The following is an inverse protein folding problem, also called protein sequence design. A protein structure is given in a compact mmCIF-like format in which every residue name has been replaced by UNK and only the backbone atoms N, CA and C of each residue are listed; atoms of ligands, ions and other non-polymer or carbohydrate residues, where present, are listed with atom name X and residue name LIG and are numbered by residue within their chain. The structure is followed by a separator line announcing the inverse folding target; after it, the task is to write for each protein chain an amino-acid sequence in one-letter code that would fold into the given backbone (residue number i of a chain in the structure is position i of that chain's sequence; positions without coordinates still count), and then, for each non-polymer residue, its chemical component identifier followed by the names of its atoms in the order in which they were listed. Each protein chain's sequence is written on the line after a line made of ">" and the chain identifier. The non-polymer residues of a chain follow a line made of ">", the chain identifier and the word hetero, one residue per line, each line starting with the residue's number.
data_IF_250107879974
#
_entry.id   IF_250107879974
#
_cell.length_a   1.000
_cell.length_b   1.000
_cell.length_c   1.000
_cell.angle_alpha   90.00
_cell.angle_beta   90.00
_cell.angle_gamma   90.00
#
_symmetry.space_group_name_H-M   'P 1'
#
loop_
_entity.id
_entity.type
_entity.pdbx_description
1 polymer ?
#
# COMPACT_ATOMS: atom_id res chain seq x y z
N UNK A 1 13.76 15.73 5.90
CA UNK A 1 12.50 14.84 5.79
C UNK A 1 11.61 15.86 5.00
N UNK A 2 10.90 15.21 3.76
CA UNK A 2 10.03 15.92 2.92
C UNK A 2 9.25 14.78 2.41
N UNK A 3 7.94 14.99 3.08
CA UNK A 3 6.93 13.88 3.01
C UNK A 3 5.93 14.87 1.61
N UNK A 4 5.52 14.47 1.15
CA UNK A 4 4.30 14.82 -0.40
C UNK A 4 3.72 13.77 -0.09
N UNK A 5 2.50 13.62 0.11
CA UNK A 5 1.43 12.94 -0.23
C UNK A 5 0.03 13.47 -0.93
N UNK A 6 0.45 13.33 -2.45
CA UNK A 6 -0.47 13.76 -3.09
C UNK A 6 -1.93 12.96 -3.26
N UNK A 7 -2.97 13.18 -2.63
CA UNK A 7 -4.03 12.33 -2.88
C UNK A 7 -4.85 13.11 -4.56
N UNK A 8 -4.68 12.73 -5.70
CA UNK A 8 -5.48 13.08 -6.45
C UNK A 8 -6.48 12.19 -7.38
N UNK A 9 -7.60 13.24 -6.86
CA UNK A 9 -8.27 13.07 -7.72
C UNK A 9 -8.61 14.99 -9.06
N UNK A 10 -8.21 14.42 -9.86
CA UNK A 10 -8.36 14.73 -11.40
C UNK A 10 -7.66 14.57 -12.55
N UNK A 11 -8.01 14.29 -13.71
CA UNK A 11 -7.95 13.08 -14.71
C UNK A 11 -6.99 14.19 -15.38
N UNK A 12 -5.54 13.44 -15.98
CA UNK A 12 -4.80 14.32 -16.57
C UNK A 12 -4.66 12.87 -17.91
N UNK A 13 -4.83 13.52 -18.95
CA UNK A 13 -4.52 12.60 -20.30
C UNK A 13 -3.03 12.91 -20.37
N UNK A 14 -2.45 11.86 -20.11
CA UNK A 14 -1.07 11.35 -20.12
C UNK A 14 -0.88 10.30 -19.69
N UNK A 15 -0.62 8.83 -20.20
CA UNK A 15 -0.62 7.69 -20.26
C UNK A 15 -0.28 6.38 -18.53
N UNK A 16 -1.25 6.33 -18.27
CA UNK A 16 -0.67 5.25 -17.07
C UNK A 16 0.93 4.50 -18.05
N UNK A 17 0.75 4.11 -19.03
CA UNK A 17 2.10 3.28 -19.25
C UNK A 17 3.53 4.15 -18.66
N UNK A 18 3.34 5.55 -18.82
CA UNK A 18 5.26 5.76 -18.25
C UNK A 18 5.10 5.70 -17.17
N UNK A 19 4.15 4.73 -15.73
CA UNK A 19 5.05 4.64 -14.38
C UNK A 19 5.18 3.56 -14.43
N UNK A 20 4.90 2.66 -15.42
CA UNK A 20 4.86 0.95 -14.99
C UNK A 20 6.14 0.20 -16.05
N UNK A 21 6.77 1.28 -16.54
CA UNK A 21 7.74 0.79 -17.31
C UNK A 21 8.88 -0.28 -16.18
N UNK A 22 9.50 -1.05 -16.48
CA UNK A 22 10.19 -2.04 -15.91
C UNK A 22 11.70 -0.54 -16.04
N UNK A 23 12.34 -0.36 -17.06
CA UNK A 23 13.57 0.25 -17.22
C UNK A 23 13.49 2.29 -16.65
N UNK A 24 12.61 2.46 -16.01
CA UNK A 24 12.11 3.48 -15.14
C UNK A 24 12.57 3.07 -13.65
N UNK A 25 12.25 2.20 -13.47
CA UNK A 25 11.66 1.92 -12.06
C UNK A 25 13.52 1.29 -11.67
N UNK A 26 14.20 0.23 -12.60
CA UNK A 26 15.83 0.47 -12.80
C UNK A 26 16.37 1.78 -12.32
N UNK A 27 15.82 2.60 -13.60
CA UNK A 27 16.38 3.82 -13.21
C UNK A 27 16.64 4.91 -12.17
N UNK A 28 15.18 4.49 -11.00
CA UNK A 28 15.12 5.09 -9.82
C UNK A 28 16.03 4.36 -8.63
N UNK A 29 16.42 2.69 -8.79
CA UNK A 29 17.14 2.25 -7.91
C UNK A 29 18.74 2.79 -8.11
N UNK A 30 18.87 2.99 -9.41
CA UNK A 30 20.35 3.32 -10.27
C UNK A 30 20.54 5.08 -9.06
N UNK A 31 19.87 5.61 -8.99
CA UNK A 31 20.37 7.28 -8.58
C UNK A 31 19.94 7.61 -6.88
N UNK A 32 20.00 6.42 -5.92
CA UNK A 32 20.13 6.41 -4.67
C UNK A 32 21.70 5.99 -4.23
N UNK A 33 22.14 7.84 -4.16
CA UNK A 33 23.26 7.83 -3.59
C UNK A 33 22.82 7.69 -1.43
N UNK A 34 23.87 6.59 -1.02
CA UNK A 34 24.16 6.04 0.02
C UNK A 34 22.76 6.36 1.12
N UNK A 35 22.05 5.43 1.00
CA UNK A 35 21.05 5.44 2.67
C UNK A 35 19.98 6.25 1.93
N UNK A 36 19.14 6.17 0.40
CA UNK A 36 17.64 6.22 0.11
C UNK A 36 16.73 5.07 0.60
N UNK A 37 15.57 5.39 1.17
CA UNK A 37 14.29 4.52 1.23
C UNK A 37 13.62 4.78 0.24
N UNK A 38 12.87 4.09 -0.56
CA UNK A 38 11.46 4.47 -1.45
C UNK A 38 10.79 3.31 -0.92
N UNK A 39 9.37 4.06 -0.56
CA UNK A 39 8.20 3.07 -0.64
C UNK A 39 7.10 3.70 -1.12
N UNK A 40 6.35 2.85 -1.52
CA UNK A 40 5.19 3.45 -2.43
C UNK A 40 4.06 2.42 -2.11
N UNK A 41 2.66 2.75 -1.96
CA UNK A 41 1.42 2.26 -2.04
C UNK A 41 0.25 2.86 -2.46
N UNK A 42 -0.28 1.61 -2.77
CA UNK A 42 -1.96 1.88 -3.37
C UNK A 42 -2.86 1.48 -3.08
N UNK A 43 -4.02 1.56 -3.23
CA UNK A 43 -5.44 1.17 -2.24
C UNK A 43 -6.34 1.87 -3.43
N UNK A 44 -7.65 0.67 -3.47
CA UNK A 44 -8.90 0.90 -3.95
C UNK A 44 -9.84 0.59 -3.02
N UNK A 45 -10.78 1.20 -2.91
CA UNK A 45 -12.13 0.99 -1.99
C UNK A 45 -13.07 0.56 -2.53
N UNK A 46 -13.69 -0.37 -2.47
CA UNK A 46 -15.10 -1.62 -3.08
C UNK A 46 -15.84 -1.10 -1.99
N UNK A 47 -17.05 -0.56 -2.34
CA UNK A 47 -18.40 -0.74 -1.67
C UNK A 47 -18.57 -2.52 -1.83
N UNK A 48 -19.42 -3.06 -0.89
CA UNK A 48 -19.83 -4.54 -0.65
C UNK A 48 -21.42 -4.18 0.22
N UNK A 49 -22.21 -4.91 0.49
CA UNK A 49 -23.16 -5.41 1.08
C UNK A 49 -24.04 -4.40 0.92
N UNK A 50 -24.28 -3.46 -0.17
CA UNK A 50 -25.64 -2.76 -0.20
C UNK A 50 -24.94 -1.32 0.19
N UNK A 51 -23.84 -1.28 0.09
CA UNK A 51 -22.51 0.25 -0.13
C UNK A 51 -22.76 0.35 1.81
N UNK A 52 -23.15 -0.86 2.65
CA UNK A 52 -22.78 -1.48 4.00
C UNK A 52 -22.09 -1.07 4.31
N UNK A 53 -20.71 -1.29 3.64
CA UNK A 53 -19.09 -1.91 3.65
C UNK A 53 -18.10 -1.66 2.66
N UNK A 54 -16.74 -0.96 2.98
CA UNK A 54 -15.94 -0.90 2.39
C UNK A 54 -14.65 -1.43 2.51
N UNK A 55 -14.47 -2.62 1.48
CA UNK A 55 -13.18 -3.50 1.29
C UNK A 55 -12.48 -2.52 0.52
N UNK A 56 -11.12 -2.45 1.26
CA UNK A 56 -9.73 -1.80 0.70
C UNK A 56 -9.12 -2.86 0.49
N UNK A 57 -8.45 -3.72 -0.96
CA UNK A 57 -7.65 -4.09 -1.20
C UNK A 57 -6.21 -3.09 -0.90
N UNK A 58 -5.07 -3.46 -0.98
CA UNK A 58 -3.90 -2.55 -1.40
C UNK A 58 -2.56 -3.35 -1.50
N UNK A 59 -1.81 -2.55 -2.00
CA UNK A 59 -0.16 -3.17 -2.34
C UNK A 59 0.87 -1.73 -2.31
N UNK A 60 1.94 -2.16 -1.44
CA UNK A 60 2.65 -1.94 -0.73
C UNK A 60 4.43 -2.37 -1.40
N UNK A 61 5.69 -1.57 -1.69
CA UNK A 61 7.12 -1.72 -2.15
C UNK A 61 7.02 -0.84 -1.36
N UNK A 62 8.20 -0.95 -0.57
CA UNK A 62 9.00 -0.39 -0.06
C UNK A 62 10.56 -0.98 -0.51
N UNK A 63 11.65 0.03 -0.91
CA UNK A 63 13.07 -0.69 -1.84
C UNK A 63 14.01 -0.03 -0.33
N UNK A 64 15.06 -0.35 0.09
CA UNK A 64 16.36 -0.19 0.23
C UNK A 64 17.43 -0.75 -0.34
N UNK A 65 18.87 -0.03 -0.28
CA UNK A 65 20.03 -0.67 -1.17
C UNK A 65 20.88 -2.07 -0.83
N UNK A 66 19.72 -2.69 0.26
CA UNK A 66 19.81 -4.15 1.06
C UNK A 66 18.92 -4.76 0.90
N UNK A 67 17.56 -4.10 0.41
CA UNK A 67 16.29 -5.02 1.14
C UNK A 67 15.10 -4.63 0.18
N UNK A 68 13.61 -5.22 -0.35
CA UNK A 68 12.74 -5.32 -0.78
C UNK A 68 11.84 -5.99 0.38
N UNK A 69 10.57 -4.71 0.11
CA UNK A 69 9.40 -5.80 1.23
C UNK A 69 8.30 -4.88 0.44
N UNK A 70 7.34 -6.40 0.00
CA UNK A 70 6.47 -6.32 -0.28
C UNK A 70 4.90 -6.19 0.30
N UNK A 71 3.78 -5.89 0.24
CA UNK A 71 2.74 -5.78 0.87
C UNK A 71 1.44 -6.17 0.61
N UNK A 72 0.93 -7.17 0.58
CA UNK A 72 -0.72 -7.01 0.51
C UNK A 72 -1.41 -6.59 1.81
N UNK A 73 -2.41 -5.87 1.34
CA UNK A 73 -3.14 -4.98 2.67
C UNK A 73 -4.64 -5.31 1.80
N UNK A 74 -5.51 -5.04 3.17
CA UNK A 74 -7.10 -5.57 2.95
C UNK A 74 -7.69 -4.72 4.13
N UNK A 75 -8.45 -3.99 4.15
CA UNK A 75 -9.42 -3.26 5.18
C UNK A 75 -10.81 -3.67 4.79
N UNK A 76 -11.35 -3.79 5.83
CA UNK A 76 -12.96 -4.15 5.89
C UNK A 76 -13.69 -2.82 7.15
N UNK A 77 -14.18 -1.91 6.74
CA UNK A 77 -14.72 -0.46 7.51
C UNK A 77 -16.15 -0.54 7.06
N UNK A 78 -17.13 -0.60 7.99
CA UNK A 78 -18.64 0.28 7.95
C UNK A 78 -18.51 1.12 7.06
N UNK A 79 -19.61 1.55 5.89
CA UNK A 79 -19.75 3.03 4.98
C UNK A 79 -20.32 3.30 5.73
N UNK A 80 -19.49 4.99 5.70
CA UNK A 80 -19.84 6.17 6.61
C UNK A 80 -21.31 7.04 5.98
N UNK A 81 -22.20 6.49 5.27
CA UNK A 81 -22.84 7.78 4.30
C UNK A 81 -24.38 7.48 5.60
N UNK A 82 -24.37 6.06 5.60
CA UNK A 82 -25.43 5.17 6.87
C UNK A 82 -24.75 5.29 8.12
N UNK A 83 -23.81 5.14 8.43
CA UNK A 83 -23.12 4.24 9.78
C UNK A 83 -23.78 5.46 11.04
N UNK A 84 -25.10 4.85 11.55
CA UNK A 84 -25.58 5.27 13.02
C UNK A 84 -25.13 4.32 13.78
N UNK A 85 -24.09 3.66 13.56
CA UNK A 85 -23.36 2.10 14.19
C UNK A 85 -22.10 2.43 14.44
N UNK A 86 -21.54 2.00 15.64
CA UNK A 86 -19.88 1.77 16.26
C UNK A 86 -19.18 1.62 14.82
N UNK A 87 -18.11 2.68 14.83
CA UNK A 87 -17.13 2.30 14.00
C UNK A 87 -15.89 1.25 14.22
N UNK A 88 -16.00 0.42 13.58
CA UNK A 88 -14.89 -0.85 13.59
C UNK A 88 -14.42 -0.81 12.39
N UNK A 89 -12.81 -1.64 12.44
CA UNK A 89 -11.93 -1.71 11.01
C UNK A 89 -12.10 -2.68 12.12
N UNK A 90 -12.01 -3.85 10.52
CA UNK A 90 -10.76 -5.50 10.42
C UNK A 90 -9.77 -4.78 9.21
N UNK A 91 -8.87 -5.06 9.40
CA UNK A 91 -7.51 -5.36 8.19
C UNK A 91 -6.68 -6.41 8.31
N UNK A 92 -6.01 -6.56 7.43
CA UNK A 92 -5.21 -7.99 7.27
C UNK A 92 -3.93 -7.88 6.33
N UNK A 93 -2.73 -7.93 6.95
CA UNK A 93 -1.26 -7.85 5.95
C UNK A 93 -0.86 -8.74 5.72
N UNK A 94 -0.68 -9.31 4.64
CA UNK A 94 0.63 -10.38 4.31
C UNK A 94 2.07 -9.31 3.76
N UNK A 95 3.32 -10.09 4.43
CA UNK A 95 4.15 -9.00 4.03
C UNK A 95 5.13 -10.22 3.54
N UNK A 96 6.33 -10.04 2.30
CA UNK A 96 7.53 -10.43 1.98
C UNK A 96 8.37 -9.35 1.94
N UNK A 97 9.79 -10.05 2.55
CA UNK A 97 10.75 -9.21 3.14
C UNK A 97 12.29 -10.11 2.31
N UNK A 98 12.91 -9.49 1.81
CA UNK A 98 13.90 -9.85 0.92
C UNK A 98 14.84 -9.17 1.67
N UNK A 99 16.42 -9.79 1.99
CA UNK A 99 17.47 -8.67 2.09
C UNK A 99 18.76 -9.64 1.50
N UNK A 100 19.59 -8.87 0.43
CA UNK A 100 20.71 -9.11 0.50
C UNK A 100 21.88 -10.03 1.30
N UNK A 101 21.58 -10.17 2.63
CA UNK A 101 22.01 -10.61 3.63
C UNK A 101 21.41 -12.58 3.67
N UNK A 102 20.17 -12.87 3.28
CA UNK A 102 19.80 -13.65 3.60
C UNK A 102 19.18 -14.31 2.47
N UNK A 103 19.22 -15.86 2.04
CA UNK A 103 19.30 -16.06 0.72
C UNK A 103 17.58 -17.02 0.50
N UNK A 104 17.10 -16.32 1.70
CA UNK A 104 15.64 -16.98 2.37
C UNK A 104 14.48 -15.70 2.74
N UNK A 105 13.66 -15.15 1.56
CA UNK A 105 12.72 -14.11 1.78
C UNK A 105 12.07 -14.24 3.59
N UNK A 106 11.33 -13.59 3.82
CA UNK A 106 11.04 -13.45 5.30
C UNK A 106 9.34 -13.28 5.17
N UNK A 107 8.74 -14.12 5.54
CA UNK A 107 7.52 -14.02 5.47
C UNK A 107 6.38 -13.77 6.52
N UNK A 108 5.07 -12.62 7.06
CA UNK A 108 4.71 -12.35 8.00
C UNK A 108 2.76 -11.94 7.68
N UNK A 109 2.55 -12.44 8.34
CA UNK A 109 0.65 -11.88 8.58
C UNK A 109 0.10 -11.16 9.49
N UNK A 110 -0.56 -10.43 9.42
CA UNK A 110 -0.74 -9.20 10.52
C UNK A 110 -2.27 -8.73 10.40
N UNK A 111 -3.11 -10.02 11.66
CA UNK A 111 -4.71 -9.07 11.67
C UNK A 111 -4.81 -8.16 12.57
N UNK A 112 -5.47 -7.28 12.04
CA UNK A 112 -5.70 -5.88 13.22
C UNK A 112 -7.11 -5.85 13.36
N UNK A 113 -7.58 -5.42 14.92
CA UNK A 113 -8.98 -5.43 14.79
C UNK A 113 -9.44 -3.93 15.79
N UNK A 114 -9.81 -3.05 15.53
CA UNK A 114 -10.28 -1.59 15.64
C UNK A 114 -11.54 -1.48 16.05
N UNK A 115 -12.24 -1.21 17.26
CA UNK A 115 -13.45 -0.58 17.66
C UNK A 115 -13.16 0.55 18.72
N UNK A 116 -14.55 1.56 18.18
CA UNK A 116 -14.23 2.58 19.13
C UNK A 116 -15.86 2.37 19.49
N UNK A 117 -15.69 2.89 20.94
CA UNK A 117 -16.95 2.68 22.11
C UNK A 117 -16.88 4.15 22.54
#
# INVERSE_FOLDING_TARGET
>A
SLSLSHAVGAVSSGGMDALLNPTVLEGLAAHGGTGQQFEAQVAYGLPLSNDQLTLTPGLALALSPDSATYRLLWSLVPYSQHAQGESWEVSLAGERQESNSTPLPEHSLHLSFSLAF
#
